data_IF_789281815197
#
_entry.id   IF_789281815197
#
_cell.length_a   1.000
_cell.length_b   1.000
_cell.length_c   1.000
_cell.angle_alpha   90.00
_cell.angle_beta   90.00
_cell.angle_gamma   90.00
#
_symmetry.space_group_name_H-M   'P 1'
#
loop_
_entity.id
_entity.type
_entity.pdbx_description
1 polymer ?
#
# COMPACT_ATOMS: atom_id res chain seq x y z
N UNK A 1 -7.76 44.90 6.85
CA UNK A 1 -7.39 43.30 7.32
C UNK A 1 -9.19 42.36 6.65
N UNK A 2 -9.27 42.65 5.58
CA UNK A 2 -10.44 41.57 5.54
C UNK A 2 -10.47 40.21 4.20
N UNK A 3 -9.42 40.21 3.26
CA UNK A 3 -9.37 39.51 2.32
C UNK A 3 -8.52 38.84 2.47
N UNK A 4 -7.73 38.25 3.49
CA UNK A 4 -6.73 36.84 3.28
C UNK A 4 -7.01 35.78 4.08
N UNK A 5 -8.77 35.98 4.66
CA UNK A 5 -9.11 34.70 4.94
C UNK A 5 -9.82 34.01 3.81
N UNK A 6 -10.45 34.44 2.69
CA UNK A 6 -10.50 33.62 1.29
C UNK A 6 -10.09 32.91 0.72
N UNK A 7 -8.42 32.81 0.72
CA UNK A 7 -7.52 32.19 0.02
C UNK A 7 -7.30 30.68 0.68
N UNK A 8 -7.52 30.35 1.67
CA UNK A 8 -7.44 29.67 2.48
C UNK A 8 -8.95 28.30 2.17
N UNK A 9 -9.47 28.85 1.79
CA UNK A 9 -11.01 28.36 1.50
C UNK A 9 -10.73 27.21 -0.04
N UNK A 10 -9.73 28.03 -1.26
CA UNK A 10 -9.82 27.37 -2.40
C UNK A 10 -8.68 26.12 -2.23
N UNK A 11 -7.65 26.26 -1.38
CA UNK A 11 -6.56 25.19 -1.64
C UNK A 11 -7.08 23.66 -0.85
N UNK A 12 -8.50 23.20 -0.80
CA UNK A 12 -8.92 21.90 -0.61
C UNK A 12 -8.79 21.31 -1.84
N UNK A 13 -7.82 21.09 -2.12
CA UNK A 13 -7.30 19.77 -2.86
C UNK A 13 -6.80 18.70 -1.95
N UNK A 14 -8.19 17.95 -2.04
CA UNK A 14 -8.50 16.93 -1.52
C UNK A 14 -6.86 15.76 -1.04
N UNK A 15 -6.32 16.07 -0.39
CA UNK A 15 -4.73 15.59 0.05
C UNK A 15 -5.20 13.84 0.36
N UNK A 16 -4.78 12.88 -0.86
CA UNK A 16 -5.03 11.34 -0.90
C UNK A 16 -4.13 11.40 0.41
N UNK A 17 -4.09 10.64 1.07
CA UNK A 17 -2.87 9.79 2.35
C UNK A 17 -1.80 9.09 1.47
N UNK A 18 -0.91 9.30 1.68
CA UNK A 18 0.18 7.89 0.79
C UNK A 18 -0.25 6.75 1.75
N UNK A 19 -0.75 5.71 1.09
CA UNK A 19 -1.07 4.40 1.58
C UNK A 19 0.19 3.76 1.77
N UNK A 20 1.29 3.73 1.46
CA UNK A 20 2.53 3.25 1.76
C UNK A 20 3.49 3.98 3.12
N UNK A 21 2.83 3.88 4.03
CA UNK A 21 3.92 4.29 5.54
C UNK A 21 3.75 3.18 6.22
N UNK A 22 4.79 2.78 6.74
CA UNK A 22 4.66 1.48 8.39
C UNK A 22 3.19 1.79 9.00
N UNK A 23 2.96 2.87 9.50
CA UNK A 23 2.15 3.28 10.31
C UNK A 23 0.87 3.12 9.65
N UNK A 24 0.59 3.45 8.46
CA UNK A 24 -1.05 2.89 7.99
C UNK A 24 -1.18 1.89 7.54
N UNK A 25 0.14 0.80 7.31
CA UNK A 25 -0.17 -0.58 6.79
C UNK A 25 -0.58 -1.16 8.36
N UNK A 26 0.18 -0.77 9.33
CA UNK A 26 0.08 -1.34 10.55
C UNK A 26 -1.42 -1.15 11.22
N UNK A 27 -1.92 0.17 10.98
CA UNK A 27 -3.31 0.34 11.42
C UNK A 27 -4.33 0.10 10.76
N UNK A 28 -4.22 -0.66 8.88
CA UNK A 28 -5.18 -1.51 8.20
C UNK A 28 -4.65 -2.76 9.08
N UNK A 29 -4.26 -3.08 8.93
CA UNK A 29 -3.74 -4.53 8.73
C UNK A 29 -3.87 -5.07 10.75
N UNK A 30 -4.13 -4.14 11.61
CA UNK A 30 -4.36 -4.56 13.23
C UNK A 30 -5.80 -4.10 12.80
N UNK A 31 -6.70 -3.66 12.58
CA UNK A 31 -8.30 -3.34 12.80
C UNK A 31 -8.96 -4.18 12.50
N UNK A 32 -10.10 -4.37 12.69
CA UNK A 32 -11.35 -5.05 12.15
C UNK A 32 -11.18 -5.13 10.17
N UNK A 33 -12.18 -5.77 9.93
CA UNK A 33 -12.32 -5.54 8.63
C UNK A 33 -14.06 -4.43 8.07
N UNK A 34 -14.32 -4.41 9.22
CA UNK A 34 -15.19 -3.09 9.31
C UNK A 34 -15.19 -1.90 9.29
N UNK A 35 -15.38 -0.97 7.55
CA UNK A 35 -15.20 -0.13 7.25
C UNK A 35 -13.64 0.12 6.80
N UNK A 36 -13.37 -1.04 6.75
CA UNK A 36 -12.22 -1.73 5.15
C UNK A 36 -12.46 -0.49 4.35
N UNK A 37 -13.48 -1.14 3.48
CA UNK A 37 -13.88 -0.20 1.92
C UNK A 37 -14.17 1.56 2.24
N UNK A 38 -14.47 2.11 3.06
CA UNK A 38 -14.36 3.46 3.31
C UNK A 38 -13.13 3.73 3.99
N UNK A 39 -12.70 3.42 4.63
CA UNK A 39 -11.01 4.02 5.10
C UNK A 39 -9.79 4.02 4.03
N UNK A 40 -10.46 3.04 2.64
CA UNK A 40 -9.52 2.62 1.90
C UNK A 40 -10.17 3.78 0.72
N UNK A 41 -11.24 4.00 0.53
CA UNK A 41 -11.53 5.34 -0.64
C UNK A 41 -11.39 6.45 0.08
N UNK A 42 -11.64 6.71 1.05
CA UNK A 42 -11.91 8.21 1.68
C UNK A 42 -10.31 8.61 1.50
N UNK A 43 -9.36 7.71 2.49
CA UNK A 43 -8.43 8.40 2.89
C UNK A 43 -6.89 8.08 1.76
N UNK A 44 -7.53 6.84 1.02
CA UNK A 44 -6.14 6.12 -0.16
C UNK A 44 -7.25 6.25 -1.59
N UNK A 45 -8.16 6.77 -1.79
CA UNK A 45 -8.96 7.30 -2.96
C UNK A 45 -8.90 5.32 -3.46
N UNK A 46 -9.09 4.29 -3.08
CA UNK A 46 -9.22 2.88 -3.48
C UNK A 46 -10.30 2.38 -3.06
N UNK A 47 -11.32 2.27 -4.58
CA UNK A 47 -12.17 1.54 -4.64
C UNK A 47 -12.22 0.29 -4.79
N UNK A 48 -13.66 -0.44 -4.19
CA UNK A 48 -13.49 -2.12 -4.12
C UNK A 48 -13.95 -2.55 -5.41
N UNK A 49 -13.12 -3.40 -6.17
CA UNK A 49 -13.45 -3.89 -7.57
C UNK A 49 -13.71 -5.84 -7.23
N UNK A 50 -15.30 -5.46 -7.22
CA UNK A 50 -15.65 -7.10 -6.80
C UNK A 50 -16.05 -8.06 -7.99
N UNK A 51 -15.26 -7.60 -9.14
CA UNK A 51 -14.70 -8.58 -9.93
C UNK A 51 -13.76 -9.10 -10.13
N UNK A 52 -12.66 -8.71 -9.02
CA UNK A 52 -11.21 -9.26 -9.18
C UNK A 52 -11.28 -10.51 -7.56
N UNK A 53 -12.49 -10.06 -6.66
CA UNK A 53 -12.50 -10.77 -5.44
C UNK A 53 -12.36 -12.36 -5.77
N UNK A 54 -12.04 -12.82 -4.78
CA UNK A 54 -12.12 -14.42 -4.33
C UNK A 54 -12.81 -14.56 -2.80
N UNK A 55 -13.02 -15.66 -2.58
CA UNK A 55 -13.59 -15.75 -1.12
C UNK A 55 -12.91 -15.57 -0.04
N UNK A 56 -11.53 -15.69 -0.01
CA UNK A 56 -10.58 -15.21 0.29
C UNK A 56 -9.67 -13.94 0.72
N UNK A 57 -10.46 -12.60 -0.40
CA UNK A 57 -9.66 -11.88 -0.59
C UNK A 57 -10.30 -10.93 -0.98
N UNK A 58 -10.08 -9.49 -0.61
CA UNK A 58 -10.96 -8.01 -1.10
C UNK A 58 -9.89 -7.74 -2.09
N UNK A 59 -10.44 -6.67 -3.27
CA UNK A 59 -9.45 -6.07 -4.34
C UNK A 59 -10.24 -4.69 -4.20
N UNK A 60 -8.80 -3.61 -4.39
CA UNK A 60 -9.15 -2.51 -4.54
C UNK A 60 -8.12 -1.84 -5.30
N UNK A 61 -8.75 -0.99 -6.31
CA UNK A 61 -8.20 0.20 -7.37
C UNK A 61 -8.14 1.32 -7.21
N UNK A 62 -7.35 2.22 -7.45
CA UNK A 62 -7.55 3.62 -7.95
C UNK A 62 -9.02 3.84 -8.97
N UNK A 63 -9.72 4.51 -8.55
CA UNK A 63 -10.75 4.92 -9.36
C UNK A 63 -10.19 5.81 -10.27
N UNK A 64 -9.17 6.21 -10.67
CA UNK A 64 -8.49 6.74 -11.66
C UNK A 64 -7.83 6.03 -12.64
N UNK A 65 -7.90 5.84 -13.77
CA UNK A 65 -7.55 4.84 -14.86
C UNK A 65 -6.28 5.55 -15.71
N UNK A 66 -5.57 6.60 -14.73
CA UNK A 66 -4.20 7.50 -15.40
C UNK A 66 -2.93 5.99 -14.89
N UNK A 67 -2.23 5.66 -15.95
CA UNK A 67 -1.26 4.31 -15.82
C UNK A 67 0.03 4.78 -14.62
N UNK A 68 0.47 6.63 -14.71
CA UNK A 68 1.55 6.85 -13.68
C UNK A 68 0.82 6.97 -12.13
N UNK A 69 -0.64 6.47 -11.86
CA UNK A 69 -0.96 6.25 -10.74
C UNK A 69 -2.16 5.01 -10.36
N UNK A 70 -1.41 3.87 -11.22
CA UNK A 70 -2.07 2.68 -11.24
C UNK A 70 -1.49 2.15 -9.83
N UNK A 71 -2.72 1.86 -9.02
CA UNK A 71 -2.46 0.95 -7.45
C UNK A 71 -3.53 0.14 -7.51
N UNK A 72 -2.97 -1.67 -7.16
CA UNK A 72 -3.77 -2.14 -6.87
C UNK A 72 -3.43 -3.07 -5.44
N UNK A 73 -4.85 -2.72 -4.37
CA UNK A 73 -4.19 -3.27 -2.94
C UNK A 73 -5.16 -4.31 -2.84
N UNK A 74 -4.43 -5.77 -2.93
CA UNK A 74 -5.59 -7.04 -2.31
C UNK A 74 -5.21 -7.00 -1.25
N UNK A 75 -6.53 -7.52 -0.09
CA UNK A 75 -6.52 -7.61 1.24
C UNK A 75 -7.04 -9.03 1.25
N UNK A 76 -5.97 -10.18 2.05
CA UNK A 76 -6.13 -11.05 2.06
C UNK A 76 -7.03 -11.19 3.33
N UNK A 77 -8.31 -11.80 3.86
CA UNK A 77 -9.05 -11.71 5.05
C UNK A 77 -8.87 -12.88 5.81
N UNK A 78 -8.38 -13.98 5.33
CA UNK A 78 -8.42 -15.09 6.26
C UNK A 78 -6.74 -15.53 6.35
N UNK A 79 -6.28 -14.38 6.20
CA UNK A 79 -4.59 -14.73 6.82
C UNK A 79 -4.43 -14.83 8.58
N UNK A 80 -4.07 -15.80 8.67
CA UNK A 80 -3.83 -16.51 10.41
C UNK A 80 -3.12 -15.73 11.35
N UNK A 81 -2.57 -14.71 11.34
CA UNK A 81 -2.16 -13.75 12.53
C UNK A 81 -2.78 -12.28 12.46
N UNK A 82 -2.99 -11.49 11.37
CA UNK A 82 -3.38 -10.18 10.79
C UNK A 82 -3.43 -10.36 9.31
N UNK A 83 -4.39 -9.19 8.72
CA UNK A 83 -4.61 -9.00 7.36
C UNK A 83 -3.64 -8.98 7.13
N UNK A 84 -3.03 -10.28 5.47
CA UNK A 84 -1.78 -9.75 4.53
C UNK A 84 -2.37 -8.65 3.66
N UNK A 85 -1.60 -8.15 3.04
CA UNK A 85 -1.97 -7.41 1.54
C UNK A 85 -0.94 -7.52 0.90
N UNK A 86 -1.50 -7.30 -0.12
CA UNK A 86 -0.67 -7.00 -1.50
C UNK A 86 -0.70 -6.00 -2.11
N UNK A 87 0.18 -4.92 -2.50
CA UNK A 87 0.29 -3.86 -3.18
C UNK A 87 0.80 -4.32 -4.41
N UNK A 88 0.21 -3.74 -5.77
CA UNK A 88 0.99 -3.49 -6.91
C UNK A 88 0.84 -1.89 -7.11
N UNK A 89 1.81 -1.56 -7.66
CA UNK A 89 1.96 0.42 -8.21
C UNK A 89 3.01 0.34 -9.14
N UNK A 90 2.65 1.48 -9.77
CA UNK A 90 3.88 2.13 -10.79
C UNK A 90 4.84 3.64 -9.82
N UNK A 91 3.97 3.53 -8.29
CA UNK A 91 4.56 4.75 -8.21
C UNK A 91 5.93 4.26 -7.16
N UNK A 92 7.33 4.75 -8.19
CA UNK A 92 8.58 4.19 -7.62
C UNK A 92 8.78 5.62 -6.54
N UNK A 93 8.02 6.55 -5.97
CA UNK A 93 8.27 7.61 -5.49
C UNK A 93 8.23 6.92 -4.13
N UNK A 94 6.56 6.67 -4.53
CA UNK A 94 6.14 6.27 -2.82
C UNK A 94 6.53 4.79 -2.11
N UNK A 95 7.10 3.78 -3.01
CA UNK A 95 8.17 2.94 -2.78
C UNK A 95 9.41 3.06 -2.14
N UNK A 96 9.79 4.25 -2.91
CA UNK A 96 11.39 4.73 -2.18
C UNK A 96 11.48 5.16 -1.08
N UNK A 97 10.09 6.17 -0.61
CA UNK A 97 10.12 6.57 0.43
C UNK A 97 9.55 5.63 1.77
N UNK A 98 8.66 4.52 1.21
CA UNK A 98 8.20 3.45 2.26
C UNK A 98 9.28 2.46 2.58
N UNK A 99 10.40 2.46 1.11
CA UNK A 99 11.58 1.99 1.91
C UNK A 99 12.33 2.38 3.06
N UNK A 100 12.39 3.94 2.76
CA UNK A 100 13.12 4.42 3.94
C UNK A 100 12.69 4.32 5.07
N UNK A 101 11.16 4.78 5.39
CA UNK A 101 10.54 5.02 6.35
C UNK A 101 10.43 2.71 7.20
N UNK A 102 11.13 2.01 6.53
CA UNK A 102 11.04 0.63 6.82
C UNK A 102 12.39 0.56 7.87
N UNK A 103 13.07 1.43 7.11
CA UNK A 103 14.52 1.66 7.18
C UNK A 103 14.55 2.41 9.15
N UNK A 104 13.69 3.61 9.18
CA UNK A 104 13.46 4.47 10.06
C UNK A 104 13.07 3.73 11.22
N UNK A 105 12.19 2.65 10.99
CA UNK A 105 11.22 2.03 11.93
C UNK A 105 12.04 0.60 12.14
N UNK A 106 13.29 0.83 12.01
CA UNK A 106 14.08 -0.30 12.46
C UNK A 106 13.95 -1.97 12.02
N UNK A 107 13.52 -1.92 10.42
CA UNK A 107 13.41 -3.36 10.12
C UNK A 107 14.42 -3.85 9.64
N UNK A 108 14.73 -4.91 9.46
CA UNK A 108 15.78 -5.79 9.06
C UNK A 108 15.77 -5.75 7.68
N UNK A 109 16.67 -5.21 7.40
CA UNK A 109 16.68 -5.35 5.21
C UNK A 109 17.65 -6.33 5.34
N UNK A 110 17.11 -7.79 4.46
CA UNK A 110 17.85 -8.86 3.42
C UNK A 110 17.60 -8.78 2.03
N UNK A 111 18.13 -8.83 1.29
CA UNK A 111 18.04 -9.11 -0.01
C UNK A 111 17.88 -10.79 -0.24
N UNK A 112 16.87 -10.82 -1.04
CA UNK A 112 16.61 -12.12 -1.56
C UNK A 112 16.27 -12.62 -3.07
N UNK A 113 15.96 -13.65 -3.40
CA UNK A 113 15.86 -14.26 -4.98
C UNK A 113 15.06 -14.77 -5.21
N UNK A 114 13.47 -15.01 -5.75
CA UNK A 114 12.64 -15.53 -5.89
C UNK A 114 13.22 -17.32 -6.32
N UNK A 115 12.06 -18.21 -6.62
CA UNK A 115 12.14 -18.84 -6.81
C UNK A 115 12.61 -18.91 -8.61
N UNK A 116 12.10 -17.88 -8.96
CA UNK A 116 11.97 -17.42 -10.54
C UNK A 116 13.71 -16.42 -10.91
N UNK A 117 14.50 -16.35 -10.06
CA UNK A 117 15.76 -16.11 -9.81
C UNK A 117 15.32 -14.25 -10.01
N UNK A 118 13.80 -13.89 -9.65
CA UNK A 118 14.09 -12.42 -9.41
C UNK A 118 14.31 -11.60 -8.18
N UNK A 119 14.75 -10.78 -8.09
CA UNK A 119 15.27 -9.93 -6.86
C UNK A 119 14.44 -9.20 -5.83
N UNK A 120 14.31 -9.41 -4.84
CA UNK A 120 13.69 -8.04 -4.10
C UNK A 120 14.45 -7.99 -2.79
N UNK A 121 13.53 -7.48 -1.33
CA UNK A 121 14.12 -6.97 -0.33
C UNK A 121 13.25 -7.39 0.71
N UNK A 122 13.30 -8.17 1.39
CA UNK A 122 12.54 -8.76 2.84
C UNK A 122 12.57 -7.30 3.93
N UNK A 123 12.10 -6.84 4.51
CA UNK A 123 12.43 -6.32 5.54
C UNK A 123 11.32 -7.24 6.71
N UNK A 124 12.39 -7.32 8.39
CA UNK A 124 11.43 -7.84 9.03
C UNK A 124 11.77 -7.11 10.82
N UNK A 125 10.37 -6.67 10.84
CA UNK A 125 10.86 -6.21 12.47
C UNK A 125 9.56 -7.23 13.15
N UNK A 126 9.63 -7.53 14.65
CA UNK A 126 8.80 -8.81 15.51
C UNK A 126 8.16 -9.73 14.28
N UNK A 127 6.69 -9.54 14.76
CA UNK A 127 6.08 -10.25 13.44
C UNK A 127 5.64 -9.76 12.23
N UNK A 128 6.12 -8.51 11.74
CA UNK A 128 5.92 -7.96 10.48
C UNK A 128 6.86 -8.62 9.15
N UNK A 129 6.62 -8.76 8.05
CA UNK A 129 7.43 -9.58 7.24
C UNK A 129 6.50 -8.63 6.14
N UNK A 130 7.88 -7.44 5.60
CA UNK A 130 7.52 -6.91 4.04
C UNK A 130 8.28 -7.11 3.53
N UNK A 131 7.85 -7.90 1.99
CA UNK A 131 8.26 -7.82 1.03
C UNK A 131 8.58 -6.98 -0.22
N UNK A 132 9.36 -6.81 -0.44
CA UNK A 132 9.71 -5.48 -2.28
C UNK A 132 9.81 -6.23 -2.81
N UNK A 133 8.85 -6.85 -3.85
CA UNK A 133 10.11 -7.11 -5.07
C UNK A 133 10.43 -5.93 -6.13
N UNK A 134 11.50 -5.70 -6.68
CA UNK A 134 11.63 -5.78 -7.84
C UNK A 134 11.30 -5.53 -9.35
N UNK A 135 10.65 -4.42 -9.92
CA UNK A 135 10.19 -4.73 -11.41
C UNK A 135 10.83 -5.83 -12.48
N UNK A 136 10.38 -6.98 -12.57
CA UNK A 136 10.41 -7.94 -13.59
C UNK A 136 9.88 -7.82 -14.86
N UNK A 137 10.54 -7.13 -15.62
CA UNK A 137 10.06 -6.98 -17.06
C UNK A 137 9.46 -5.89 -17.59
N UNK A 138 8.89 -5.86 -18.73
CA UNK A 138 7.59 -4.88 -19.66
C UNK A 138 7.02 -4.13 -18.98
N UNK A 139 6.89 -4.35 -17.63
CA UNK A 139 5.45 -2.95 -16.82
C UNK A 139 6.29 -2.79 -15.59
N UNK A 140 6.49 -1.31 -15.69
CA UNK A 140 7.07 -0.93 -14.33
C UNK A 140 6.33 -0.94 -12.81
N UNK A 141 6.08 -2.01 -12.73
CA UNK A 141 4.92 -1.90 -11.74
C UNK A 141 5.81 -2.82 -10.39
N UNK A 142 6.21 -2.49 -9.09
CA UNK A 142 6.47 -3.32 -8.00
C UNK A 142 5.58 -3.86 -7.09
N UNK A 143 5.75 -4.91 -6.05
CA UNK A 143 4.94 -5.42 -5.90
C UNK A 143 5.47 -5.21 -4.70
N UNK A 144 4.55 -4.76 -3.05
CA UNK A 144 4.89 -4.97 -2.28
C UNK A 144 3.93 -5.53 -1.05
N UNK A 145 4.11 -6.73 0.08
CA UNK A 145 3.57 -7.36 0.48
C UNK A 145 3.77 -7.34 1.95
N UNK A 146 3.20 -7.20 2.56
CA UNK A 146 2.88 -6.85 3.87
C UNK A 146 1.82 -7.93 4.69
N UNK A 147 2.68 -8.45 5.49
CA UNK A 147 1.91 -9.59 6.32
C UNK A 147 2.39 -10.35 8.32
N UNK A 148 2.02 -10.72 8.43
CA UNK A 148 2.19 -11.27 9.63
C UNK A 148 2.98 -12.87 9.62
N UNK A 149 3.78 -13.34 10.27
CA UNK A 149 4.73 -14.57 10.56
C UNK A 149 3.66 -15.23 11.29
#
# INVERSE_FOLDING_TARGET
>A
MKTLLLFFMVCGKILTAQLLTVNNLRHLTSGSLQNLDTKLAEHFNLERNKDMEDPDNRVYAVADREVSRFKVLTVFINARNCLAISLVTHDQEEVYRFHQDLLKEGFAMREYKDSYGNSGKNYTKEQIIVTIKDTVTDIPAQQIIWRCR
#
